data_IF_223518691964
#
_entry.id   IF_223518691964
#
_cell.length_a   1.000
_cell.length_b   1.000
_cell.length_c   1.000
_cell.angle_alpha   90.00
_cell.angle_beta   90.00
_cell.angle_gamma   90.00
#
_symmetry.space_group_name_H-M   'P 1'
#
loop_
_entity.id
_entity.type
_entity.pdbx_description
1 polymer ?
#
# COMPACT_ATOMS: atom_id res chain seq x y z
N UNK A 1 -5.03 40.36 7.42
CA UNK A 1 -5.41 39.45 6.20
C UNK A 1 -4.49 38.60 5.13
N UNK A 2 -4.47 37.60 5.94
CA UNK A 2 -4.14 36.52 5.23
C UNK A 2 -4.88 36.13 3.28
N UNK A 3 -4.23 36.79 2.56
CA UNK A 3 -4.47 36.21 1.20
C UNK A 3 -3.68 35.57 0.56
N UNK A 4 -3.96 34.20 0.60
CA UNK A 4 -3.29 33.13 -0.31
C UNK A 4 -3.20 33.07 -1.58
N UNK A 5 -2.15 33.55 -2.66
CA UNK A 5 -2.46 33.85 -4.28
C UNK A 5 -3.12 32.47 -4.91
N UNK A 6 -2.68 31.54 -4.21
CA UNK A 6 -2.90 29.71 -4.57
C UNK A 6 -4.19 29.12 -4.28
N UNK A 7 -5.22 28.63 -5.08
CA UNK A 7 -6.41 27.95 -4.42
C UNK A 7 -6.00 26.25 -3.83
N UNK A 8 -4.02 26.52 -4.12
CA UNK A 8 -4.35 24.96 -3.55
C UNK A 8 -3.23 24.70 -2.26
N UNK A 9 -3.64 23.93 -1.38
CA UNK A 9 -2.87 23.76 -0.09
C UNK A 9 -2.03 22.58 -0.61
N UNK A 10 -0.88 22.80 -0.38
CA UNK A 10 0.15 21.50 -0.14
C UNK A 10 0.74 20.90 0.79
N UNK A 11 1.50 19.67 1.10
CA UNK A 11 1.77 19.56 2.54
C UNK A 11 2.91 20.39 2.97
N UNK A 12 3.84 21.53 1.71
CA UNK A 12 5.08 22.57 2.63
C UNK A 12 3.94 23.63 2.93
N UNK A 13 2.70 24.10 2.91
CA UNK A 13 2.50 25.02 3.21
C UNK A 13 1.99 24.69 4.99
N UNK A 14 2.02 23.84 5.33
CA UNK A 14 1.89 23.45 6.83
C UNK A 14 2.97 23.73 7.72
N UNK A 15 3.18 24.69 8.46
CA UNK A 15 3.74 25.29 9.29
C UNK A 15 4.50 23.96 10.07
N UNK A 16 5.64 24.38 10.43
CA UNK A 16 6.29 23.88 11.98
C UNK A 16 5.82 23.76 12.82
N UNK A 17 5.38 22.37 13.75
CA UNK A 17 5.71 21.20 13.42
C UNK A 17 4.86 20.23 13.07
N UNK A 18 3.49 20.64 12.63
CA UNK A 18 2.73 19.28 12.17
C UNK A 18 3.39 19.22 10.54
N UNK A 19 4.19 19.60 9.90
CA UNK A 19 5.11 19.38 8.67
C UNK A 19 6.17 18.12 8.80
N UNK A 20 5.94 17.96 10.38
CA UNK A 20 7.20 16.77 10.33
C UNK A 20 6.36 14.89 10.00
N UNK A 21 5.33 14.89 9.99
CA UNK A 21 5.07 13.86 9.54
C UNK A 21 4.23 14.03 8.15
N UNK A 22 5.46 12.75 7.43
CA UNK A 22 5.85 12.00 6.48
C UNK A 22 6.70 12.32 5.37
N UNK A 23 8.20 12.89 5.78
CA UNK A 23 9.04 12.15 4.99
C UNK A 23 9.56 10.88 5.10
N UNK A 24 8.65 10.07 4.86
CA UNK A 24 9.09 8.61 4.23
C UNK A 24 9.59 8.98 3.43
N UNK A 25 11.09 8.73 3.30
CA UNK A 25 12.07 8.80 2.19
C UNK A 25 12.01 7.40 1.65
N UNK A 26 10.74 8.19 1.14
CA UNK A 26 10.73 7.23 -0.23
C UNK A 26 11.80 7.47 -1.42
N UNK A 27 12.85 7.29 -1.21
CA UNK A 27 14.15 6.85 -1.98
C UNK A 27 13.43 6.12 -2.92
N UNK A 28 12.96 6.94 -3.97
CA UNK A 28 12.49 6.27 -5.51
C UNK A 28 13.93 6.97 -6.12
N UNK A 29 14.87 6.32 -5.88
CA UNK A 29 15.84 5.45 -6.99
C UNK A 29 15.01 4.77 -8.21
N UNK A 30 14.43 5.28 -9.61
CA UNK A 30 13.50 5.01 -10.52
C UNK A 30 14.18 3.18 -10.11
N UNK A 31 13.11 2.81 -9.89
CA UNK A 31 12.83 1.52 -9.79
C UNK A 31 12.41 1.20 -11.11
N UNK A 32 12.77 -0.12 -11.48
CA UNK A 32 12.77 -0.58 -13.01
C UNK A 32 11.15 -0.26 -12.77
N UNK A 33 10.08 -0.27 -13.85
CA UNK A 33 8.64 0.10 -13.74
C UNK A 33 8.07 -1.79 -13.45
N UNK A 34 9.28 -2.59 -13.84
CA UNK A 34 8.73 -4.08 -12.96
C UNK A 34 8.64 -4.31 -11.29
N UNK A 35 9.95 -3.58 -10.76
CA UNK A 35 9.37 -3.63 -9.48
C UNK A 35 8.45 -2.23 -8.86
N UNK A 36 8.36 -1.04 -9.18
CA UNK A 36 7.63 -0.21 -9.03
C UNK A 36 6.51 -0.64 -9.05
N UNK A 37 5.88 -1.88 -9.57
CA UNK A 37 4.45 -2.39 -10.09
C UNK A 37 4.24 -3.51 -9.16
N UNK A 38 5.66 -4.63 -8.60
CA UNK A 38 5.66 -5.78 -7.53
C UNK A 38 5.60 -5.08 -6.04
N UNK A 39 5.97 -3.69 -5.82
CA UNK A 39 5.56 -2.86 -4.76
C UNK A 39 3.72 -2.59 -4.53
N UNK A 40 3.73 -2.06 -5.97
CA UNK A 40 2.10 -1.47 -5.59
C UNK A 40 1.22 -2.92 -5.53
N UNK A 41 1.52 -3.89 -6.13
CA UNK A 41 0.47 -4.95 -6.32
C UNK A 41 0.52 -5.63 -5.46
N UNK A 42 1.72 -5.67 -4.43
CA UNK A 42 1.72 -6.17 -3.13
C UNK A 42 0.86 -5.36 -1.45
N UNK A 43 1.20 -4.02 -1.89
CA UNK A 43 0.54 -2.94 -1.23
C UNK A 43 -1.32 -3.33 -1.26
N UNK A 44 -1.36 -3.45 -2.24
CA UNK A 44 -2.87 -3.30 -2.71
C UNK A 44 -3.39 -4.27 -2.21
N UNK A 45 -3.21 -6.03 -2.76
CA UNK A 45 -2.91 -7.07 -1.93
C UNK A 45 -3.02 -7.27 -0.80
N UNK A 46 -2.33 -6.46 -0.05
CA UNK A 46 -2.22 -6.88 1.48
C UNK A 46 -3.65 -6.05 2.02
N UNK A 47 -3.63 -4.85 1.69
CA UNK A 47 -4.98 -3.65 2.29
C UNK A 47 -6.32 -4.78 2.01
N UNK A 48 -6.53 -5.01 0.61
CA UNK A 48 -7.67 -5.88 0.49
C UNK A 48 -7.57 -7.32 1.24
N UNK A 49 -6.94 -8.09 1.69
CA UNK A 49 -6.64 -9.28 2.57
C UNK A 49 -7.12 -8.63 3.58
N UNK A 50 -6.30 -7.23 4.31
CA UNK A 50 -6.72 -6.90 5.60
C UNK A 50 -8.18 -6.23 5.57
N UNK A 51 -8.88 -5.80 4.34
CA UNK A 51 -10.55 -5.77 4.60
C UNK A 51 -11.46 -6.92 4.71
N UNK A 52 -11.10 -7.87 3.99
CA UNK A 52 -11.64 -9.17 4.31
C UNK A 52 -11.27 -9.55 5.49
N UNK A 53 -10.53 -8.86 6.30
CA UNK A 53 -10.58 -9.99 7.39
C UNK A 53 -9.58 -11.32 7.69
N UNK A 54 -8.41 -10.95 6.70
CA UNK A 54 -7.82 -12.28 6.34
C UNK A 54 -8.92 -13.42 5.84
N UNK A 55 -9.95 -13.25 5.43
CA UNK A 55 -10.60 -14.30 4.40
C UNK A 55 -9.60 -14.07 3.08
N UNK A 56 -9.71 -15.00 2.87
CA UNK A 56 -8.71 -15.12 1.41
C UNK A 56 -9.29 -15.53 0.17
N UNK A 57 -10.53 -16.21 0.58
CA UNK A 57 -11.88 -16.41 -0.81
C UNK A 57 -12.28 -15.28 -1.18
N UNK A 58 -12.45 -13.95 0.07
CA UNK A 58 -13.48 -12.48 -0.15
C UNK A 58 -12.25 -11.99 -0.37
N UNK A 59 -10.93 -12.35 -0.15
CA UNK A 59 -9.80 -11.35 -0.45
C UNK A 59 -9.84 -11.56 -2.07
N UNK A 60 -10.01 -12.60 -3.02
CA UNK A 60 -9.36 -12.88 -4.05
C UNK A 60 -11.32 -12.46 -5.27
N UNK A 61 -12.36 -12.96 -4.28
CA UNK A 61 -13.70 -12.21 -5.05
C UNK A 61 -13.30 -10.67 -5.07
N UNK A 62 -12.37 -9.91 -4.21
CA UNK A 62 -12.59 -8.46 -4.26
C UNK A 62 -11.29 -7.96 -5.27
N UNK A 63 -10.50 -8.77 -5.43
CA UNK A 63 -9.71 -8.70 -6.53
C UNK A 63 -9.48 -8.83 -7.72
N UNK A 64 -10.65 -9.92 -8.10
CA UNK A 64 -11.45 -10.43 -9.38
C UNK A 64 -10.17 -11.51 -9.83
N UNK A 65 -9.76 -12.22 -9.26
CA UNK A 65 -8.83 -13.01 -9.13
C UNK A 65 -9.02 -14.72 -8.60
N UNK A 66 -8.43 -15.71 -8.98
CA UNK A 66 -8.72 -16.92 -8.71
C UNK A 66 -7.84 -16.98 -7.16
N UNK A 67 -8.30 -17.88 -6.33
CA UNK A 67 -7.75 -17.77 -5.18
C UNK A 67 -6.36 -18.57 -5.18
N UNK A 68 -6.27 -19.34 -5.69
CA UNK A 68 -5.01 -19.94 -6.48
C UNK A 68 -3.89 -18.71 -6.63
N UNK A 69 -4.27 -17.80 -7.98
CA UNK A 69 -3.48 -17.08 -8.60
C UNK A 69 -3.18 -16.14 -7.05
N UNK A 70 -4.33 -15.25 -6.24
CA UNK A 70 -3.82 -15.21 -4.84
C UNK A 70 -2.28 -15.65 -4.06
N UNK A 71 -2.44 -16.54 -4.15
CA UNK A 71 -1.47 -17.52 -3.02
C UNK A 71 -0.22 -17.77 -3.91
N UNK A 72 -0.57 -17.74 -5.52
CA UNK A 72 1.01 -17.93 -6.10
C UNK A 72 1.76 -16.01 -5.97
N UNK A 73 0.70 -15.41 -6.47
CA UNK A 73 1.97 -14.14 -5.86
C UNK A 73 2.16 -13.71 -4.63
N UNK A 74 1.32 -14.18 -4.01
CA UNK A 74 1.80 -13.74 -2.38
C UNK A 74 3.16 -14.45 -2.13
N UNK A 75 3.44 -16.34 -2.96
CA UNK A 75 4.22 -16.91 -2.87
C UNK A 75 5.45 -16.13 -3.55
N UNK A 76 5.11 -15.61 -4.66
CA UNK A 76 6.09 -14.72 -5.47
C UNK A 76 6.82 -13.58 -5.14
N UNK A 77 6.33 -12.98 -3.84
CA UNK A 77 6.41 -12.21 -3.37
C UNK A 77 7.50 -12.21 -2.08
N UNK A 78 7.21 -13.51 -1.84
CA UNK A 78 8.01 -14.03 -0.33
C UNK A 78 6.86 -14.00 0.61
N UNK A 79 5.30 -13.84 0.97
CA UNK A 79 4.55 -13.76 1.82
C UNK A 79 3.59 -15.25 2.01
N UNK A 80 4.77 -15.43 3.29
CA UNK A 80 4.53 -16.73 3.75
C UNK A 80 2.52 -16.71 3.91
N UNK A 81 1.73 -17.40 4.00
CA UNK A 81 0.32 -17.71 4.40
C UNK A 81 0.53 -17.55 6.43
N UNK A 82 1.74 -17.91 6.66
CA UNK A 82 1.70 -17.96 7.99
C UNK A 82 1.79 -16.49 8.34
N UNK A 83 2.88 -15.37 8.25
CA UNK A 83 2.70 -14.12 8.30
C UNK A 83 1.79 -13.15 8.18
N UNK A 84 0.49 -13.99 7.45
CA UNK A 84 -0.77 -13.02 6.96
C UNK A 84 -1.64 -13.90 8.21
N UNK A 85 -1.48 -15.10 8.71
CA UNK A 85 -2.36 -15.44 10.24
C UNK A 85 -1.54 -14.72 11.15
N UNK A 86 -0.76 -14.39 11.38
CA UNK A 86 0.09 -13.67 12.60
C UNK A 86 -0.57 -11.69 12.61
N UNK A 87 -0.65 -11.22 11.60
CA UNK A 87 -1.36 -10.09 11.66
C UNK A 87 -3.03 -9.93 11.53
N UNK A 88 -3.49 -11.15 11.92
CA UNK A 88 -5.00 -11.44 12.41
C UNK A 88 -4.98 -10.46 14.09
N UNK A 89 -3.93 -10.96 14.52
CA UNK A 89 -3.39 -10.61 16.14
C UNK A 89 -3.91 -8.98 16.62
#
# INVERSE_FOLDING_TARGET
MIMVRENTVTGADIPFPINQRKNENNSHHPLRLKEAREEFELAHMMKVIRISGYNMSRAAELLDIERSHLYRKLKQYGIEPETIRQNKR
#
